data_IF_477453539401
#
_entry.id   IF_477453539401
#
_cell.length_a   1.000
_cell.length_b   1.000
_cell.length_c   1.000
_cell.angle_alpha   90.00
_cell.angle_beta   90.00
_cell.angle_gamma   90.00
#
_symmetry.space_group_name_H-M   'P 1'
#
loop_
_entity.id
_entity.type
_entity.pdbx_description
1 polymer ?
#
# COMPACT_ATOMS: atom_id res chain seq x y z
N UNK A 1 -3.76 14.98 6.27
CA UNK A 1 -3.43 14.27 5.17
C UNK A 1 -4.45 13.03 5.53
N UNK A 2 -5.54 12.75 4.10
CA UNK A 2 -6.10 11.66 4.68
C UNK A 2 -6.15 10.37 4.75
N UNK A 3 -5.11 9.78 4.08
CA UNK A 3 -4.91 8.26 3.77
C UNK A 3 -4.17 8.28 5.44
N UNK A 4 -2.89 8.68 5.59
CA UNK A 4 -2.91 8.04 7.57
C UNK A 4 -3.72 8.70 8.41
N UNK A 5 -4.21 9.39 8.44
CA UNK A 5 -5.89 10.11 9.06
C UNK A 5 -6.21 8.64 9.41
N UNK A 6 -7.08 8.69 8.64
CA UNK A 6 -8.29 7.52 8.28
C UNK A 6 -7.69 6.46 8.57
N UNK A 7 -6.28 6.17 8.61
CA UNK A 7 -5.66 4.66 8.82
C UNK A 7 -5.25 4.92 10.27
N UNK A 8 -4.93 5.96 10.89
CA UNK A 8 -4.58 5.77 12.31
C UNK A 8 -5.94 5.83 13.07
N UNK A 9 -7.16 6.46 12.69
CA UNK A 9 -8.04 6.77 13.07
C UNK A 9 -8.68 4.91 13.79
N UNK A 10 -8.79 4.27 12.53
CA UNK A 10 -9.18 2.44 12.40
C UNK A 10 -8.10 2.09 13.39
N UNK A 11 -7.01 2.58 13.40
CA UNK A 11 -5.36 1.36 14.47
C UNK A 11 -6.02 2.02 15.61
N UNK A 12 -6.44 2.79 15.83
CA UNK A 12 -6.81 3.45 17.28
C UNK A 12 -8.23 3.35 18.13
N UNK A 13 -8.94 2.28 17.08
CA UNK A 13 -10.24 2.13 17.52
C UNK A 13 -11.41 2.85 17.16
N UNK A 14 -11.24 3.50 16.48
CA UNK A 14 -12.00 4.91 16.09
C UNK A 14 -13.07 4.01 14.90
N UNK A 15 -14.79 4.31 14.92
CA UNK A 15 -15.24 3.75 14.10
C UNK A 15 -15.55 4.63 12.43
N UNK A 16 -14.73 5.56 12.36
CA UNK A 16 -15.34 6.19 11.68
C UNK A 16 -16.38 7.34 11.10
N UNK A 17 -17.49 7.51 12.21
CA UNK A 17 -18.71 8.17 12.28
C UNK A 17 -18.78 9.39 12.08
N UNK A 18 -17.49 10.26 12.79
CA UNK A 18 -17.29 11.57 12.70
C UNK A 18 -16.55 12.08 11.29
N UNK A 19 -15.93 11.33 10.48
CA UNK A 19 -15.17 11.43 9.57
C UNK A 19 -16.81 11.66 8.32
N UNK A 20 -16.41 12.97 8.24
CA UNK A 20 -17.25 13.15 6.63
C UNK A 20 -16.97 12.48 5.17
N UNK A 21 -17.66 10.87 5.39
CA UNK A 21 -17.00 10.42 4.21
C UNK A 21 -17.14 10.91 2.47
N UNK A 22 -18.52 11.74 2.35
CA UNK A 22 -18.79 12.16 1.20
C UNK A 22 -17.46 13.30 1.11
N UNK A 23 -17.27 14.29 1.94
CA UNK A 23 -16.40 15.26 1.90
C UNK A 23 -15.37 14.74 1.19
N UNK A 24 -14.56 13.42 2.21
CA UNK A 24 -13.64 12.97 1.50
C UNK A 24 -13.56 12.06 -0.09
N UNK A 25 -14.21 11.84 -0.54
CA UNK A 25 -14.47 11.32 -1.54
C UNK A 25 -14.55 12.17 -2.58
N UNK A 26 -15.36 13.49 -2.32
CA UNK A 26 -15.50 14.65 -3.02
C UNK A 26 -14.25 15.36 -3.45
N UNK A 27 -13.31 15.47 -2.19
CA UNK A 27 -12.08 15.99 -2.39
C UNK A 27 -10.75 14.76 -3.07
N UNK A 28 -11.09 13.51 -2.97
CA UNK A 28 -10.56 12.88 -3.92
C UNK A 28 -10.44 12.38 -5.05
N UNK A 29 -12.00 12.95 -5.57
CA UNK A 29 -11.91 13.06 -7.13
C UNK A 29 -11.87 13.79 -7.84
N UNK A 30 -11.71 15.27 -6.68
CA UNK A 30 -11.10 16.44 -7.32
C UNK A 30 -9.55 16.95 -7.59
N UNK A 31 -9.06 15.42 -7.13
CA UNK A 31 -7.37 15.22 -6.90
C UNK A 31 -6.59 14.32 -8.21
N UNK A 32 -7.62 13.28 -8.51
CA UNK A 32 -7.46 13.06 -10.13
C UNK A 32 -7.48 13.43 -11.18
N UNK A 33 -6.17 12.89 -12.34
CA UNK A 33 -6.13 14.12 -13.10
C UNK A 33 -6.76 12.90 -14.56
N UNK A 34 -6.49 13.73 -15.10
CA UNK A 34 -7.18 12.70 -16.67
C UNK A 34 -6.29 11.84 -17.26
N UNK A 35 -5.15 11.25 -16.93
CA UNK A 35 -4.22 10.48 -17.47
C UNK A 35 -4.54 9.59 -16.01
N UNK A 36 -4.94 9.57 -15.30
CA UNK A 36 -6.06 8.61 -14.11
C UNK A 36 -4.33 8.71 -12.39
N UNK A 37 -3.95 9.28 -12.42
CA UNK A 37 -2.85 9.83 -11.26
C UNK A 37 -3.79 10.70 -10.87
N UNK A 38 -2.98 11.05 -9.37
CA UNK A 38 -3.61 11.97 -8.57
C UNK A 38 -2.73 12.84 -8.45
N UNK A 39 -3.20 14.37 -8.14
CA UNK A 39 -2.19 15.43 -7.01
C UNK A 39 -2.47 15.16 -5.30
N UNK A 40 -1.70 15.63 -4.53
CA UNK A 40 -1.60 15.39 -3.24
C UNK A 40 -3.05 16.45 -2.54
N UNK A 41 -2.67 17.88 -3.80
CA UNK A 41 -3.39 19.05 -2.71
C UNK A 41 -4.55 19.75 -4.01
N UNK A 42 -5.42 20.53 -3.45
CA UNK A 42 -6.44 20.85 -4.86
C UNK A 42 -5.47 22.19 -5.47
N UNK A 43 -4.72 22.83 -4.66
CA UNK A 43 -3.87 23.80 -5.58
C UNK A 43 -3.13 23.65 -6.63
N UNK A 44 -2.88 22.21 -6.90
CA UNK A 44 -1.78 21.47 -7.36
C UNK A 44 -0.78 21.34 -6.38
N UNK A 45 -0.18 20.31 -7.30
CA UNK A 45 1.19 19.66 -6.63
C UNK A 45 1.69 18.54 -8.01
N UNK A 46 2.71 18.22 -7.48
CA UNK A 46 3.33 17.13 -8.53
C UNK A 46 2.39 15.89 -8.55
N UNK A 47 2.51 14.86 -9.68
CA UNK A 47 1.68 13.69 -9.40
C UNK A 47 1.99 12.40 -10.04
N UNK A 48 2.28 11.58 -9.64
CA UNK A 48 2.55 10.37 -9.45
C UNK A 48 1.82 8.68 -8.62
N UNK A 49 2.69 7.44 -8.98
CA UNK A 49 1.89 6.21 -8.31
C UNK A 49 1.96 6.23 -7.22
N UNK A 50 2.67 7.27 -5.63
CA UNK A 50 2.52 7.41 -4.29
C UNK A 50 0.89 7.84 -3.96
N UNK A 51 0.63 8.79 -4.84
CA UNK A 51 -0.80 9.21 -4.87
C UNK A 51 -2.31 8.56 -5.42
N UNK A 52 -1.59 8.10 -6.26
CA UNK A 52 -2.52 6.48 -6.86
C UNK A 52 -2.66 5.57 -5.36
N UNK A 53 -1.55 5.07 -4.93
CA UNK A 53 -2.01 4.26 -3.81
C UNK A 53 -2.61 4.75 -2.81
N UNK A 54 -1.89 6.40 -1.72
CA UNK A 54 -3.10 7.39 -1.17
C UNK A 54 -4.54 6.85 -1.59
N UNK A 55 -4.82 7.19 -2.69
CA UNK A 55 -6.43 7.18 -2.91
C UNK A 55 -7.22 6.09 -3.03
N UNK A 56 -5.96 4.71 -3.71
CA UNK A 56 -6.56 3.63 -3.38
C UNK A 56 -7.23 3.14 -2.08
N UNK A 57 -6.09 3.16 -1.06
CA UNK A 57 -5.96 2.73 0.50
C UNK A 57 -7.60 4.11 0.95
N UNK A 58 -7.47 4.87 0.50
CA UNK A 58 -8.73 6.15 1.27
C UNK A 58 -9.83 5.26 0.73
N UNK A 59 -10.01 4.97 -0.32
CA UNK A 59 -11.61 4.22 -1.12
C UNK A 59 -11.96 2.77 -0.64
N UNK A 60 -10.58 2.36 -0.18
CA UNK A 60 -11.09 0.91 0.41
C UNK A 60 -11.35 0.87 2.11
N UNK A 61 -10.58 2.12 2.68
CA UNK A 61 -11.30 2.71 4.30
C UNK A 61 -12.30 2.61 4.28
N UNK A 62 -12.92 3.93 3.18
CA UNK A 62 -14.39 3.89 2.98
C UNK A 62 -15.36 3.40 2.68
N UNK A 63 -14.85 1.77 2.06
CA UNK A 63 -15.63 0.72 1.75
C UNK A 63 -16.31 1.72 0.39
N UNK A 64 -15.96 2.37 -0.35
CA UNK A 64 -16.49 3.70 -1.52
C UNK A 64 -15.68 3.97 -2.51
N UNK A 65 -15.75 3.20 -3.81
CA UNK A 65 -14.92 3.03 -4.80
C UNK A 65 -15.30 4.30 -5.87
N UNK A 66 -16.05 5.73 -5.30
CA UNK A 66 -16.82 6.23 -5.85
C UNK A 66 -15.97 7.85 -5.64
N UNK A 67 -14.80 7.77 -4.96
CA UNK A 67 -13.61 8.41 -4.69
C UNK A 67 -12.63 8.63 -6.29
N UNK A 68 -12.96 7.81 -6.77
CA UNK A 68 -11.90 7.96 -8.07
C UNK A 68 -12.44 7.28 -9.22
N UNK A 69 -12.40 7.61 -10.49
CA UNK A 69 -12.04 6.51 -11.89
C UNK A 69 -11.08 5.56 -11.94
N UNK A 70 -11.47 5.00 -11.80
CA UNK A 70 -10.88 3.20 -11.03
C UNK A 70 -10.74 2.77 -12.54
N UNK A 71 -11.34 3.22 -13.78
CA UNK A 71 -10.54 2.14 -15.02
C UNK A 71 -9.38 3.40 -15.72
N UNK A 72 -8.95 5.00 -15.08
CA UNK A 72 -8.19 5.88 -15.31
C UNK A 72 -6.75 5.58 -14.85
N UNK A 73 -7.48 5.10 -13.15
CA UNK A 73 -6.10 4.62 -12.41
C UNK A 73 -5.60 3.05 -12.98
N UNK A 74 -6.41 2.54 -13.43
CA UNK A 74 -5.40 1.11 -14.14
C UNK A 74 -4.87 1.38 -15.24
N UNK A 75 -5.23 2.30 -15.95
CA UNK A 75 -4.92 2.40 -17.17
C UNK A 75 -3.67 3.15 -16.89
N UNK A 76 -3.23 4.28 -15.76
CA UNK A 76 -2.01 4.95 -15.52
C UNK A 76 -1.00 4.00 -14.66
N UNK A 77 -1.58 3.08 -13.95
CA UNK A 77 -0.75 1.91 -12.82
C UNK A 77 -0.36 1.07 -14.03
N UNK A 78 -1.15 0.29 -15.38
CA UNK A 78 -0.23 -0.42 -16.31
C UNK A 78 0.35 0.55 -17.36
N UNK A 79 0.34 1.64 -17.44
CA UNK A 79 1.51 2.52 -18.46
C UNK A 79 2.88 2.75 -17.52
N UNK A 80 2.67 2.55 -16.35
CA UNK A 80 3.70 2.82 -15.05
C UNK A 80 4.95 1.76 -15.93
N UNK A 81 4.33 0.19 -16.38
CA UNK A 81 5.32 -1.10 -16.16
C UNK A 81 6.83 -0.18 -17.08
N UNK A 82 7.28 -0.39 -16.85
CA UNK A 82 8.78 -0.29 -17.78
C UNK A 82 9.31 -1.08 -18.46
N UNK A 83 10.52 -1.34 -19.28
CA UNK A 83 10.57 -2.34 -20.16
C UNK A 83 11.57 -3.26 -19.20
N UNK A 84 12.13 -3.02 -18.51
CA UNK A 84 12.88 -4.28 -17.33
C UNK A 84 11.48 -4.80 -16.05
N UNK A 85 10.41 -4.39 -16.82
CA UNK A 85 8.99 -4.86 -15.97
C UNK A 85 8.52 -4.80 -14.76
N UNK A 86 9.75 -3.48 -13.78
CA UNK A 86 9.22 -2.88 -12.54
C UNK A 86 8.14 -2.07 -13.23
N UNK A 87 7.52 -1.37 -11.96
CA UNK A 87 6.67 -0.27 -12.12
C UNK A 87 7.16 0.66 -11.79
N UNK A 88 7.40 2.09 -12.55
CA UNK A 88 8.09 2.93 -12.14
C UNK A 88 7.10 4.20 -11.87
N UNK A 89 7.07 5.38 -11.45
CA UNK A 89 6.26 6.60 -10.88
C UNK A 89 5.50 7.22 -11.43
N UNK A 90 5.87 6.90 -12.94
CA UNK A 90 4.71 6.99 -14.10
C UNK A 90 5.52 6.72 -15.48
N UNK A 91 4.50 6.96 -16.84
CA UNK A 91 5.64 5.85 -18.02
C UNK A 91 6.58 6.90 -18.10
N UNK A 92 7.25 6.12 -18.87
CA UNK A 92 8.53 6.29 -19.46
C UNK A 92 9.88 6.30 -18.34
N UNK A 93 9.51 6.54 -16.99
CA UNK A 93 10.04 6.70 -15.98
C UNK A 93 11.00 5.26 -15.68
N UNK A 94 12.25 5.58 -14.97
CA UNK A 94 12.77 4.44 -14.31
C UNK A 94 12.24 3.41 -13.08
N UNK A 95 11.45 2.31 -13.47
CA UNK A 95 10.92 1.34 -12.15
C UNK A 95 11.48 1.09 -10.95
N UNK A 96 10.74 1.23 -9.92
CA UNK A 96 11.37 1.48 -8.41
C UNK A 96 10.53 0.36 -8.05
N UNK A 97 10.84 0.28 -6.44
CA UNK A 97 10.17 -0.57 -5.54
C UNK A 97 9.04 0.26 -4.81
N UNK A 98 9.25 1.18 -4.61
CA UNK A 98 8.34 1.78 -4.31
C UNK A 98 6.99 2.09 -4.75
N UNK A 99 7.43 2.56 -5.99
CA UNK A 99 6.08 2.33 -7.40
C UNK A 99 5.54 1.39 -7.56
N UNK A 100 6.51 0.43 -7.97
CA UNK A 100 5.99 -1.32 -7.96
C UNK A 100 5.33 -1.18 -6.90
N UNK A 101 5.27 -1.28 -5.42
CA UNK A 101 4.66 -1.75 -4.38
C UNK A 101 3.19 -0.86 -4.68
N UNK A 102 3.54 0.64 -4.38
CA UNK A 102 2.32 1.01 -4.76
C UNK A 102 1.53 0.71 -6.08
N UNK A 103 1.70 0.78 -7.43
CA UNK A 103 0.95 -0.28 -8.34
C UNK A 103 0.21 -1.19 -8.35
N UNK A 104 1.28 -1.81 -7.02
CA UNK A 104 0.71 -3.81 -7.45
C UNK A 104 -0.58 -3.85 -6.03
N UNK A 105 -0.05 -3.03 -4.86
CA UNK A 105 -1.28 -2.80 -3.61
C UNK A 105 -2.62 -2.46 -4.60
N UNK A 106 -2.16 -1.11 -4.89
CA UNK A 106 -3.44 -0.76 -5.64
C UNK A 106 -4.26 -1.61 -6.38
N UNK A 107 -3.64 -2.40 -6.86
CA UNK A 107 -4.75 -3.42 -8.15
C UNK A 107 -5.14 -4.34 -7.01
N UNK A 108 -4.38 -5.16 -5.76
CA UNK A 108 -4.63 -5.74 -4.97
C UNK A 108 -6.29 -5.43 -4.12
N UNK A 109 -6.08 -3.71 -3.67
CA UNK A 109 -7.27 -3.35 -3.18
C UNK A 109 -8.54 -3.33 -3.70
N UNK A 110 -8.09 -2.93 -5.32
CA UNK A 110 -8.74 -3.09 -6.20
C UNK A 110 -9.71 -4.13 -6.80
N UNK A 111 -8.74 -5.43 -5.81
CA UNK A 111 -9.59 -6.55 -6.19
C UNK A 111 -9.25 -7.22 -8.14
N UNK A 112 -8.15 -6.52 -8.76
CA UNK A 112 -8.51 -6.32 -9.92
C UNK A 112 -6.74 -6.95 -10.52
N UNK A 113 -5.71 -7.42 -9.75
CA UNK A 113 -4.27 -7.42 -10.10
C UNK A 113 -4.85 -8.24 -11.89
N UNK A 114 -5.56 -9.50 -11.14
CA UNK A 114 -5.23 -10.68 -12.03
C UNK A 114 -5.80 -10.38 -13.54
N UNK A 115 -6.89 -9.44 -13.47
CA UNK A 115 -7.83 -8.89 -14.47
C UNK A 115 -7.02 -8.06 -15.18
N UNK A 116 -5.84 -7.22 -14.61
CA UNK A 116 -4.98 -5.93 -15.32
C UNK A 116 -3.66 -6.74 -15.86
N UNK A 117 -3.15 -7.24 -15.43
CA UNK A 117 -1.57 -7.58 -15.64
C UNK A 117 -1.87 -9.80 -16.10
N UNK A 118 -1.75 -10.28 -17.24
CA UNK A 118 -1.33 -11.47 -17.80
C UNK A 118 -0.33 -12.24 -17.09
N UNK A 119 -0.66 -13.40 -16.51
CA UNK A 119 0.23 -14.41 -16.05
C UNK A 119 1.64 -14.11 -16.12
N UNK A 120 1.93 -13.78 -17.79
CA UNK A 120 3.10 -13.27 -18.86
C UNK A 120 3.45 -12.32 -17.97
N UNK A 121 2.95 -11.16 -17.60
CA UNK A 121 3.43 -9.69 -17.13
C UNK A 121 3.62 -10.14 -15.77
N UNK A 122 2.55 -10.69 -14.96
CA UNK A 122 2.98 -10.95 -13.65
C UNK A 122 4.24 -11.79 -13.32
N UNK A 123 4.51 -12.73 -14.13
CA UNK A 123 6.01 -13.38 -14.18
C UNK A 123 7.00 -12.66 -14.34
N UNK A 124 7.20 -11.79 -14.87
CA UNK A 124 7.93 -10.81 -15.58
C UNK A 124 8.34 -10.08 -14.06
N UNK A 125 6.86 -9.25 -14.15
CA UNK A 125 6.77 -8.43 -12.45
C UNK A 125 7.44 -9.08 -11.54
N UNK A 126 7.26 -10.76 -11.06
CA UNK A 126 8.10 -11.03 -10.25
C UNK A 126 9.03 -11.49 -10.39
N UNK A 127 9.44 -11.79 -11.16
CA UNK A 127 11.07 -11.71 -11.43
C UNK A 127 11.58 -10.36 -11.26
N UNK A 128 11.09 -9.00 -11.84
CA UNK A 128 11.98 -7.59 -11.51
C UNK A 128 12.18 -7.37 -10.09
N UNK A 129 10.89 -7.80 -9.20
CA UNK A 129 10.90 -7.73 -7.79
C UNK A 129 11.97 -8.78 -7.33
N UNK A 130 11.50 -10.05 -7.18
CA UNK A 130 12.62 -10.96 -6.76
C UNK A 130 14.32 -10.55 -6.92
N UNK A 131 14.57 -10.48 -8.03
CA UNK A 131 16.10 -10.02 -7.77
C UNK A 131 16.17 -8.21 -7.68
N UNK A 132 15.23 -8.15 -6.64
CA UNK A 132 15.72 -6.82 -6.05
C UNK A 132 16.32 -7.34 -4.43
N UNK A 133 16.67 -8.47 -3.56
CA UNK A 133 16.99 -8.84 -2.90
C UNK A 133 18.77 -8.93 -3.34
N UNK A 134 19.37 -8.27 -2.58
CA UNK A 134 21.14 -8.55 -2.53
C UNK A 134 21.32 -9.36 -1.04
N UNK A 135 21.36 -8.66 0.08
CA UNK A 135 21.32 -9.06 1.49
C UNK A 135 20.37 -8.46 2.35
N UNK A 136 19.71 -7.62 2.28
CA UNK A 136 18.15 -6.75 2.40
C UNK A 136 17.59 -6.28 0.92
N UNK A 137 17.05 -5.81 0.74
CA UNK A 137 16.47 -5.14 -0.71
C UNK A 137 16.91 -3.63 -1.01
N UNK A 138 17.14 -3.35 -2.14
CA UNK A 138 16.97 -2.33 -2.89
C UNK A 138 15.65 -1.45 -3.35
N UNK A 139 15.91 0.03 -4.29
CA UNK A 139 14.46 -0.04 -4.28
C UNK A 139 14.79 -0.35 -5.94
N UNK A 140 16.28 0.09 -6.77
CA UNK A 140 16.57 0.18 -8.06
C UNK A 140 17.46 -0.65 -8.24
N UNK A 141 17.56 -1.38 -9.97
CA UNK A 141 19.20 -2.06 -10.19
C UNK A 141 19.98 -1.30 -9.79
N UNK A 142 21.75 -1.73 -9.29
CA UNK A 142 22.57 -1.33 -9.27
C UNK A 142 22.40 0.03 -7.88
N UNK A 143 21.57 0.62 -7.25
CA UNK A 143 21.78 0.62 -6.02
C UNK A 143 22.07 -0.06 -5.11
N UNK A 144 22.61 0.58 -3.58
CA UNK A 144 22.52 -0.15 -1.96
C UNK A 144 21.37 -0.39 -1.99
N UNK A 145 21.40 -1.46 -0.64
CA UNK A 145 19.90 -1.94 -0.63
C UNK A 145 20.05 -0.09 0.88
N UNK A 146 18.39 -0.91 1.06
CA UNK A 146 17.80 0.30 2.21
C UNK A 146 16.67 -0.11 2.99
N UNK A 147 16.98 -0.38 4.26
CA UNK A 147 15.94 -0.96 5.54
C UNK A 147 14.81 -1.12 4.52
N UNK A 148 14.04 0.05 4.45
CA UNK A 148 12.69 -0.03 4.18
C UNK A 148 11.87 -0.48 2.86
N UNK A 149 12.83 -0.99 1.66
CA UNK A 149 12.61 -1.72 0.78
C UNK A 149 12.33 -3.45 1.23
N UNK A 150 12.69 -3.86 2.49
CA UNK A 150 12.18 -4.92 2.80
C UNK A 150 10.93 -4.90 2.88
N UNK A 151 10.49 -4.21 3.73
CA UNK A 151 8.89 -3.73 2.98
C UNK A 151 8.11 -3.70 1.92
N UNK A 152 8.76 -2.51 1.20
CA UNK A 152 7.88 -2.01 0.10
C UNK A 152 8.77 -3.57 -0.71
N UNK A 153 9.41 -3.73 -0.96
CA UNK A 153 9.80 -5.04 -2.39
C UNK A 153 9.28 -6.30 -1.59
N UNK A 154 9.44 -6.52 -0.35
CA UNK A 154 8.87 -7.34 0.32
C UNK A 154 7.42 -7.91 0.49
N UNK A 155 6.64 -6.96 0.82
CA UNK A 155 4.97 -6.97 0.88
C UNK A 155 4.24 -6.89 -0.81
N UNK A 156 4.95 -6.31 -1.83
CA UNK A 156 4.78 -7.08 -3.21
C UNK A 156 5.32 -8.18 -3.77
N UNK A 157 5.77 -8.74 -3.00
CA UNK A 157 6.43 -10.12 -3.01
C UNK A 157 5.47 -10.95 -2.56
N UNK A 158 4.85 -10.53 -1.53
CA UNK A 158 3.67 -11.11 -0.87
C UNK A 158 2.28 -11.10 -1.42
N UNK A 159 2.28 -10.13 -1.92
CA UNK A 159 1.32 -9.96 -2.47
C UNK A 159 1.23 -10.70 -4.26
N UNK A 160 2.17 -10.87 -4.61
CA UNK A 160 2.89 -11.89 -5.61
C UNK A 160 2.83 -13.28 -5.46
N UNK A 161 2.61 -13.90 -4.19
CA UNK A 161 2.67 -15.10 -3.50
C UNK A 161 4.53 -15.63 -3.84
N UNK A 162 5.61 -14.91 -3.92
CA UNK A 162 6.84 -15.56 -4.31
C UNK A 162 7.66 -14.88 -3.74
N UNK A 163 6.98 -14.09 -2.26
CA UNK A 163 7.91 -14.14 -1.20
C UNK A 163 8.52 -15.29 -0.35
N UNK A 164 7.55 -16.23 -0.17
CA UNK A 164 8.12 -17.58 0.91
C UNK A 164 9.44 -18.47 -0.34
N UNK A 165 10.12 -17.85 -1.65
CA UNK A 165 10.96 -18.26 -2.27
C UNK A 165 12.08 -17.29 -2.35
N UNK A 166 12.00 -16.39 -0.93
CA UNK A 166 13.62 -15.30 -1.16
C UNK A 166 14.18 -15.52 0.39
N UNK A 167 15.14 -15.41 0.82
CA UNK A 167 16.02 -15.69 1.49
C UNK A 167 16.04 -14.74 2.73
N UNK A 168 15.35 -15.22 3.67
CA UNK A 168 14.83 -14.90 4.69
C UNK A 168 16.08 -14.74 5.55
N UNK A 169 17.00 -15.27 6.24
CA UNK A 169 17.91 -15.45 7.42
C UNK A 169 19.05 -14.08 6.54
N UNK A 170 19.39 -13.72 5.18
CA UNK A 170 20.07 -12.82 4.67
C UNK A 170 18.80 -11.19 5.09
N UNK A 171 18.19 -11.35 4.67
CA UNK A 171 17.00 -10.11 5.00
C UNK A 171 16.90 -9.54 6.12
N UNK A 172 16.25 -10.56 7.27
CA UNK A 172 16.40 -10.65 8.39
C UNK A 172 17.67 -9.87 9.19
N UNK A 173 18.92 -10.76 8.91
CA UNK A 173 19.97 -10.00 9.33
C UNK A 173 20.52 -8.81 9.14
N UNK A 174 19.97 -8.15 7.76
CA UNK A 174 20.36 -7.22 7.07
C UNK A 174 19.65 -6.24 8.04
N UNK A 175 18.45 -6.16 7.99
CA UNK A 175 17.85 -5.62 8.47
C UNK A 175 17.68 -5.07 10.37
N UNK A 176 18.14 -6.40 10.79
CA UNK A 176 18.78 -6.25 12.47
C UNK A 176 20.04 -4.95 12.53
N UNK A 177 20.87 -5.48 11.43
CA UNK A 177 22.09 -4.70 11.25
C UNK A 177 21.73 -3.17 11.17
N UNK A 178 20.68 -2.70 10.73
CA UNK A 178 20.41 -1.58 10.86
C UNK A 178 19.33 -0.85 12.16
N UNK A 179 19.37 -1.81 13.21
CA UNK A 179 19.02 -1.62 14.39
C UNK A 179 19.96 -0.87 15.28
N UNK A 180 19.49 0.53 16.04
CA UNK A 180 19.94 1.04 16.88
C UNK A 180 19.32 1.12 18.36
N UNK A 181 20.48 0.14 18.98
CA UNK A 181 20.76 -0.45 20.26
C UNK A 181 20.77 0.19 21.61
N UNK A 182 20.55 1.51 21.33
CA UNK A 182 21.10 2.63 22.24
C UNK A 182 19.48 3.63 22.11
N UNK A 183 18.86 4.10 21.11
CA UNK A 183 18.23 4.62 21.10
C UNK A 183 16.71 4.30 20.89
N UNK A 184 17.09 2.89 19.99
CA UNK A 184 15.98 1.78 19.06
C UNK A 184 15.54 2.60 17.84
N UNK A 185 14.44 1.73 17.04
CA UNK A 185 14.42 1.89 16.22
C UNK A 185 15.51 1.67 14.87
N UNK A 186 14.64 2.01 13.70
CA UNK A 186 15.72 1.24 13.12
C UNK A 186 16.59 2.25 11.62
N UNK A 187 17.52 2.32 11.14
CA UNK A 187 17.89 3.26 10.19
C UNK A 187 17.74 2.60 8.41
N UNK A 188 17.81 3.30 7.95
CA UNK A 188 18.41 3.21 6.21
C UNK A 188 19.51 1.95 6.07
N UNK A 189 20.68 2.30 7.02
CA UNK A 189 22.15 1.59 6.56
C UNK A 189 22.29 1.31 8.41
N UNK A 190 23.06 0.39 8.18
CA UNK A 190 24.22 0.27 9.39
C UNK A 190 24.97 1.37 9.96
N UNK A 191 24.62 1.76 11.35
CA UNK A 191 25.66 2.46 11.87
C UNK A 191 25.12 4.28 11.31
N UNK A 192 23.88 4.06 10.89
CA UNK A 192 23.25 5.20 10.81
C UNK A 192 22.05 5.89 11.84
N UNK A 193 21.45 7.41 11.95
CA UNK A 193 20.52 7.36 12.51
C UNK A 193 19.51 6.62 12.46
N UNK A 194 18.57 6.15 12.94
CA UNK A 194 17.15 5.83 12.96
C UNK A 194 16.05 6.92 13.12
N UNK A 195 15.34 6.68 12.26
CA UNK A 195 13.53 7.56 12.17
C UNK A 195 12.52 7.15 12.27
N UNK A 196 11.69 7.20 12.28
CA UNK A 196 10.31 6.79 12.42
C UNK A 196 9.81 5.82 11.24
N UNK A 197 10.26 6.36 9.88
CA UNK A 197 10.24 5.81 8.76
C UNK A 197 10.52 4.01 8.62
N UNK A 198 11.88 4.24 9.05
CA UNK A 198 12.30 3.09 8.59
C UNK A 198 12.30 2.22 9.73
N UNK A 199 12.14 2.39 10.89
CA UNK A 199 12.10 2.19 12.29
C UNK A 199 10.23 1.19 12.06
N UNK A 200 9.47 1.86 11.43
CA UNK A 200 8.32 1.39 11.00
C UNK A 200 8.66 0.22 9.91
N UNK A 201 9.01 0.34 8.93
CA UNK A 201 9.21 -0.59 7.75
C UNK A 201 10.29 -1.72 7.81
N UNK A 202 11.15 -1.73 9.12
CA UNK A 202 11.89 -2.29 9.05
C UNK A 202 11.35 -3.43 9.91
N UNK A 203 10.66 -3.04 11.12
CA UNK A 203 9.39 -3.75 12.07
C UNK A 203 8.45 -4.59 10.56
N UNK A 204 8.03 -3.55 9.74
CA UNK A 204 6.95 -4.48 9.11
C UNK A 204 7.92 -5.60 8.12
N UNK A 205 8.59 -4.94 7.67
CA UNK A 205 9.90 -6.25 6.72
C UNK A 205 10.25 -7.25 7.90
N UNK A 206 10.07 -7.16 8.83
CA UNK A 206 10.48 -9.02 9.99
C UNK A 206 9.10 -9.25 9.97
N UNK A 207 7.91 -8.62 10.39
CA UNK A 207 6.89 -8.98 10.26
C UNK A 207 6.09 -9.92 9.33
N UNK A 208 7.14 -9.82 7.39
CA UNK A 208 6.85 -10.63 6.64
C UNK A 208 7.14 -11.96 6.74
N UNK A 209 8.34 -11.85 7.77
CA UNK A 209 8.63 -13.09 8.02
C UNK A 209 8.43 -14.09 9.27
N UNK A 210 7.35 -13.28 9.54
CA UNK A 210 6.70 -13.59 11.22
C UNK A 210 7.72 -13.57 12.38
N UNK A 211 8.49 -12.55 12.44
CA UNK A 211 9.68 -12.58 13.41
C UNK A 211 8.59 -12.91 14.87
N UNK A 212 9.22 -13.13 15.77
CA UNK A 212 8.26 -13.36 17.46
C UNK A 212 8.76 -12.07 17.91
N UNK A 213 7.04 -11.74 18.45
CA UNK A 213 6.48 -10.42 19.22
C UNK A 213 5.83 -9.69 18.36
N UNK A 214 5.99 -9.69 17.17
CA UNK A 214 5.52 -8.89 16.16
C UNK A 214 4.27 -9.53 14.64
N UNK A 215 2.94 -8.52 15.03
CA UNK A 215 2.15 -9.03 14.46
C UNK A 215 2.06 -9.00 13.20
N UNK A 216 1.47 -9.73 12.67
CA UNK A 216 1.68 -10.23 10.90
C UNK A 216 0.95 -8.58 10.31
N UNK A 217 1.76 -7.97 9.26
CA UNK A 217 1.32 -7.16 8.87
C UNK A 217 0.00 -7.60 7.05
N UNK A 218 -0.50 -7.12 7.21
CA UNK A 218 -1.71 -6.87 5.97
C UNK A 218 -0.71 -6.15 4.39
N UNK A 219 -0.35 -6.89 3.48
CA UNK A 219 1.14 -5.96 2.60
C UNK A 219 0.33 -5.00 2.04
N UNK A 220 -0.89 -5.71 1.64
CA UNK A 220 -1.41 -4.37 0.53
C UNK A 220 -2.16 -3.22 1.28
N UNK A 221 -2.81 -3.33 2.34
CA UNK A 221 -2.85 -1.94 3.11
C UNK A 221 -2.62 -1.33 4.11
N UNK A 222 -1.21 -2.01 4.37
CA UNK A 222 0.02 -1.40 5.46
C UNK A 222 -0.40 -0.95 6.90
N UNK A 223 -1.49 -1.80 7.11
CA UNK A 223 -1.37 -2.28 8.80
C UNK A 223 -1.57 -3.41 9.12
N UNK A 224 -1.86 -3.96 10.39
CA UNK A 224 -1.47 -5.37 11.42
C UNK A 224 -3.17 -5.86 10.42
N UNK A 225 -2.73 -7.02 10.26
CA UNK A 225 -3.84 -8.15 10.13
C UNK A 225 -5.08 -7.84 11.32
N UNK A 226 -5.00 -7.47 12.65
CA UNK A 226 -5.61 -7.37 13.33
C UNK A 226 -6.49 -5.97 12.99
N UNK A 227 -5.70 -4.85 12.48
CA UNK A 227 -6.32 -3.82 12.01
C UNK A 227 -7.06 -3.81 10.62
N UNK A 228 -6.92 -4.31 9.99
CA UNK A 228 -7.93 -4.50 8.76
C UNK A 228 -9.09 -5.59 8.95
N UNK A 229 -8.90 -6.66 10.23
CA UNK A 229 -10.14 -7.31 10.53
C UNK A 229 -10.82 -6.58 11.07
N UNK A 230 -10.50 -5.76 12.17
CA UNK A 230 -11.48 -4.47 12.77
C UNK A 230 -12.11 -3.66 11.32
N UNK A 231 -11.47 -3.69 10.54
CA UNK A 231 -11.91 -3.05 9.54
C UNK A 231 -13.16 -3.89 8.34
N UNK A 232 -12.54 -4.97 8.31
CA UNK A 232 -14.01 -5.96 7.61
C UNK A 232 -15.39 -5.73 8.85
N UNK A 233 -14.72 -6.03 9.68
CA UNK A 233 -16.48 -5.72 10.74
C UNK A 233 -17.05 -4.52 10.75
N UNK A 234 -16.27 -2.94 10.79
CA UNK A 234 -16.84 -2.19 10.27
C UNK A 234 -17.66 -1.94 8.99
N UNK A 235 -17.40 -2.08 8.27
CA UNK A 235 -17.40 -2.14 6.80
C UNK A 235 -18.79 -3.31 7.14
N UNK A 236 -18.78 -4.29 7.46
CA UNK A 236 -20.42 -5.03 7.81
C UNK A 236 -21.18 -4.49 8.44
N UNK A 237 -20.41 -3.59 9.69
CA UNK A 237 -21.58 -2.47 10.38
C UNK A 237 -22.26 -1.90 9.46
N UNK A 238 -21.30 -1.27 8.39
CA UNK A 238 -22.43 -0.28 7.58
C UNK A 238 -23.28 -0.26 6.62
N UNK A 239 -22.73 -1.83 6.46
CA UNK A 239 -24.38 -2.41 5.41
C UNK A 239 -25.28 -2.82 6.06
N UNK A 240 -25.13 -2.98 7.13
CA UNK A 240 -26.80 -3.83 8.30
C UNK A 240 -27.16 -1.96 8.43
N UNK A 241 -26.67 -1.29 8.75
CA UNK A 241 -27.35 0.23 8.98
C UNK A 241 -27.94 0.45 7.68
N UNK A 242 -27.62 0.48 6.82
CA UNK A 242 -28.16 0.97 5.52
C UNK A 242 -29.19 -0.20 5.03
N UNK A 243 -28.97 -0.93 5.14
CA UNK A 243 -30.15 -2.59 4.85
C UNK A 243 -31.67 -2.34 6.10
N UNK A 244 -30.90 -1.57 7.44
CA UNK A 244 -32.37 -1.72 7.85
C UNK A 244 -33.09 -0.08 7.70
N UNK A 245 -32.34 0.77 7.80
CA UNK A 245 -32.73 2.57 6.87
C UNK A 245 -33.62 1.68 5.70
N UNK A 246 -33.40 1.47 4.71
CA UNK A 246 -34.23 0.99 3.70
C UNK A 246 -35.09 0.33 4.12
N UNK A 247 -35.34 -0.25 4.83
CA UNK A 247 -36.59 -1.10 5.22
C UNK A 247 -37.08 -0.41 5.62
N UNK A 248 -37.10 0.61 6.60
CA UNK A 248 -37.37 1.15 7.35
C UNK A 248 -38.17 2.08 6.82
N UNK A 249 -37.67 3.04 5.74
CA UNK A 249 -38.38 3.35 4.98
C UNK A 249 -39.52 3.07 4.00
N UNK A 250 -39.38 2.06 3.76
CA UNK A 250 -40.11 1.53 2.32
C UNK A 250 -41.61 1.11 3.33
N UNK A 251 -41.16 1.23 4.90
CA UNK A 251 -42.67 0.81 6.11
C UNK A 251 -43.55 2.29 6.09
N UNK A 252 -42.74 3.61 5.68
CA UNK A 252 -43.18 4.80 6.12
C UNK A 252 -44.02 5.34 4.24
N UNK A 253 -43.24 4.21 3.66
CA UNK A 253 -44.22 4.99 2.01
C UNK A 253 -45.47 4.20 2.05
N UNK A 254 -45.93 3.68 2.98
CA UNK A 254 -47.37 2.69 2.57
C UNK A 254 -48.50 3.65 3.27
#
# INVERSE_FOLDING_TARGET
>A
MTYTGLSCLVILGDDLSRVNKEACLAGLRALQLEDGSFCAVPEGSENDMRFVYCASCICYMLNNWSGMDMKKAISYIRRSMSYDNGLAQGAGLESHGGSTFCGIASLCLMGKLEEVFSEKELNRIKRWCIMRQQNGYHGRPNKPVDTCYSFWVGATLKLLKIFQYTNFEKNRNYILSTQDRLVGGFAKWPDSHPDALHAYFGICGLSLMEESGICKVHPALNVSTRTSERLRDLHQSWKAKDSKQCSENVHIST
#
